data_IF_370266740486
#
_entry.id   IF_370266740486
#
_cell.length_a   1.000
_cell.length_b   1.000
_cell.length_c   1.000
_cell.angle_alpha   90.00
_cell.angle_beta   90.00
_cell.angle_gamma   90.00
#
_symmetry.space_group_name_H-M   'P 1'
#
loop_
_entity.id
_entity.type
_entity.pdbx_description
1 polymer ?
#
# COMPACT_ATOMS: atom_id res chain seq x y z
N UNK A 1 -11.51 -0.57 -15.79
CA UNK A 1 -11.26 0.36 -15.87
C UNK A 1 -10.09 0.07 -16.68
N UNK A 2 -8.98 1.36 -16.92
CA UNK A 2 -7.76 0.63 -18.17
C UNK A 2 -6.38 0.40 -16.63
N UNK A 3 -5.79 0.04 -17.54
CA UNK A 3 -4.30 -0.58 -16.71
C UNK A 3 -3.68 0.88 -16.12
N UNK A 4 -3.66 1.83 -17.56
CA UNK A 4 -3.03 3.20 -16.83
C UNK A 4 -3.62 3.68 -15.93
N UNK A 5 -5.38 3.80 -15.41
CA UNK A 5 -6.16 4.32 -14.05
C UNK A 5 -5.24 3.01 -13.09
N UNK A 6 -5.51 2.31 -12.95
CA UNK A 6 -4.66 0.94 -12.02
C UNK A 6 -3.04 1.44 -11.57
N UNK A 7 -2.33 2.24 -12.84
CA UNK A 7 -1.05 2.52 -12.83
C UNK A 7 -0.94 3.90 -11.89
N UNK A 8 -1.66 4.71 -12.15
CA UNK A 8 -1.71 6.39 -11.63
C UNK A 8 -2.56 6.06 -9.67
N UNK A 9 -3.21 4.97 -9.48
CA UNK A 9 -4.01 4.34 -7.89
C UNK A 9 -2.96 3.78 -7.05
N UNK A 10 -1.56 2.86 -8.29
CA UNK A 10 -0.95 2.04 -7.14
C UNK A 10 0.10 3.46 -6.81
N UNK A 11 0.83 4.04 -7.93
CA UNK A 11 1.35 5.25 -7.73
C UNK A 11 1.06 6.12 -6.94
N UNK A 12 -0.06 6.68 -6.44
CA UNK A 12 -1.06 7.49 -5.69
C UNK A 12 -0.74 6.87 -4.03
N UNK A 13 -0.88 5.56 -4.07
CA UNK A 13 -0.69 5.09 -2.95
C UNK A 13 0.54 4.39 -2.31
N UNK A 14 1.91 4.75 -2.58
CA UNK A 14 2.87 4.83 -2.78
C UNK A 14 3.30 2.87 -2.57
N UNK A 15 2.65 2.43 -3.67
CA UNK A 15 2.46 0.44 -3.41
C UNK A 15 3.38 0.43 -4.56
N UNK A 16 4.61 -0.50 -4.11
CA UNK A 16 5.39 -0.79 -5.67
C UNK A 16 4.77 -1.93 -6.74
N UNK A 17 5.84 -2.01 -7.46
CA UNK A 17 5.32 -3.39 -8.26
C UNK A 17 5.33 -4.67 -7.47
N UNK A 18 6.90 -4.70 -6.54
CA UNK A 18 7.19 -5.94 -5.64
C UNK A 18 6.15 -6.37 -4.61
N UNK A 19 5.50 -5.40 -4.40
CA UNK A 19 4.24 -6.04 -3.28
C UNK A 19 3.13 -5.92 -4.09
N UNK A 20 2.77 -5.25 -4.97
CA UNK A 20 1.59 -6.16 -5.66
C UNK A 20 1.57 -7.74 -6.39
N UNK A 21 3.39 -7.72 -7.16
CA UNK A 21 3.53 -9.02 -7.46
C UNK A 21 3.72 -10.01 -6.33
N UNK A 22 3.89 -9.94 -5.05
CA UNK A 22 3.64 -11.08 -3.72
C UNK A 22 2.31 -10.98 -3.42
N UNK A 23 1.83 -9.59 -3.40
CA UNK A 23 0.01 -10.20 -2.96
C UNK A 23 -0.68 -10.26 -4.16
N UNK A 24 -0.04 -10.66 -4.95
CA UNK A 24 -1.13 -11.06 -6.43
C UNK A 24 -0.51 -12.64 -6.60
N UNK A 25 0.64 -13.03 -6.26
CA UNK A 25 1.30 -14.49 -6.11
C UNK A 25 1.51 -14.59 -8.22
N UNK A 26 2.03 -13.03 -8.74
CA UNK A 26 1.99 -13.50 -10.12
C UNK A 26 3.50 -12.26 -10.48
N UNK A 27 4.05 -12.69 -11.62
CA UNK A 27 5.40 -11.96 -11.63
C UNK A 27 5.33 -10.43 -11.58
N UNK A 28 6.46 -9.93 -11.33
CA UNK A 28 6.51 -8.54 -12.03
C UNK A 28 5.97 -8.01 -12.98
N UNK A 29 6.64 -8.78 -14.02
CA UNK A 29 6.35 -8.88 -14.97
C UNK A 29 4.54 -8.79 -15.56
N UNK A 30 3.99 -9.71 -15.29
CA UNK A 30 2.56 -9.91 -15.41
C UNK A 30 1.64 -8.49 -14.79
N UNK A 31 2.24 -8.15 -14.02
CA UNK A 31 1.80 -7.04 -13.23
C UNK A 31 2.40 -5.80 -14.12
N UNK A 32 3.24 -5.27 -14.57
CA UNK A 32 3.88 -4.49 -15.15
C UNK A 32 3.04 -4.53 -16.78
N UNK A 33 2.81 -5.86 -17.60
CA UNK A 33 2.00 -5.66 -18.44
C UNK A 33 0.11 -5.66 -18.20
N UNK A 34 -0.14 -5.86 -17.03
CA UNK A 34 -1.28 -5.49 -16.67
C UNK A 34 -1.63 -3.92 -16.52
N UNK A 35 -0.60 -3.36 -16.12
CA UNK A 35 -0.65 -1.76 -15.65
C UNK A 35 -0.48 -0.74 -17.40
N UNK A 36 -0.13 -1.96 -18.41
CA UNK A 36 -0.24 -1.25 -19.93
C UNK A 36 -1.49 -1.49 -20.68
N UNK A 37 -2.36 -2.62 -19.96
CA UNK A 37 -3.45 -3.12 -20.62
C UNK A 37 -4.37 -1.78 -20.59
N UNK A 38 -4.63 -1.59 -22.35
CA UNK A 38 -6.04 -0.55 -22.39
C UNK A 38 -7.09 -0.99 -21.78
N UNK A 39 -7.47 -1.98 -21.78
CA UNK A 39 -8.81 -2.51 -20.19
C UNK A 39 -8.47 -3.85 -20.01
N UNK A 40 -8.82 -3.51 -18.22
CA UNK A 40 -8.91 -4.53 -17.21
C UNK A 40 -9.98 -5.64 -17.80
N UNK A 41 -9.98 -6.63 -17.43
CA UNK A 41 -10.82 -8.01 -17.13
C UNK A 41 -11.85 -7.74 -16.03
N UNK A 42 -12.95 -7.67 -15.99
CA UNK A 42 -13.56 -7.55 -14.43
C UNK A 42 -13.16 -8.36 -13.57
N UNK A 43 -13.04 -9.69 -13.56
CA UNK A 43 -12.50 -10.65 -12.48
C UNK A 43 -10.64 -10.02 -11.98
N UNK A 44 -10.34 -8.95 -12.91
CA UNK A 44 -8.92 -8.95 -12.75
C UNK A 44 -8.78 -7.50 -11.97
N UNK A 45 -9.53 -6.71 -12.32
CA UNK A 45 -10.10 -5.29 -12.30
C UNK A 45 -10.08 -5.57 -10.54
N UNK A 46 -11.57 -5.99 -10.34
CA UNK A 46 -11.43 -6.68 -8.88
C UNK A 46 -10.65 -6.98 -7.79
N UNK A 47 -9.84 -8.00 -7.89
CA UNK A 47 -8.77 -8.36 -7.56
C UNK A 47 -7.60 -7.31 -7.52
N UNK A 48 -7.01 -6.98 -8.54
CA UNK A 48 -6.11 -6.18 -7.85
C UNK A 48 -6.45 -4.71 -7.41
N UNK A 49 -7.92 -4.13 -7.49
CA UNK A 49 -8.51 -3.17 -6.17
C UNK A 49 -8.51 -3.73 -4.89
N UNK A 50 -8.93 -4.53 -4.87
CA UNK A 50 -9.09 -5.71 -3.51
C UNK A 50 -7.41 -5.59 -3.00
N UNK A 51 -6.38 -6.04 -3.19
CA UNK A 51 -5.15 -6.18 -2.93
C UNK A 51 -4.53 -4.48 -2.57
N UNK A 52 -4.49 -3.70 -3.58
CA UNK A 52 -4.27 -2.05 -3.51
C UNK A 52 -5.02 -1.77 -2.29
N UNK A 53 -6.57 -1.67 -2.10
CA UNK A 53 -7.61 -1.54 -0.94
C UNK A 53 -6.94 -1.63 0.23
N UNK A 54 -6.48 -2.94 0.76
CA UNK A 54 -5.88 -3.67 1.45
C UNK A 54 -4.12 -3.17 1.84
N UNK A 55 -3.46 -3.31 0.82
CA UNK A 55 -2.05 -2.78 1.03
C UNK A 55 -2.07 -0.79 1.54
N UNK A 56 -3.23 -0.25 0.79
CA UNK A 56 -3.53 0.99 1.64
C UNK A 56 -3.51 0.85 2.78
N UNK A 57 -5.11 -0.06 3.45
CA UNK A 57 -4.71 0.07 4.98
C UNK A 57 -3.94 -0.63 5.74
N UNK A 58 -3.21 -1.31 5.05
CA UNK A 58 -2.14 -2.38 6.26
C UNK A 58 -1.14 -0.88 6.01
N UNK A 59 -1.04 -0.07 5.41
CA UNK A 59 0.94 0.74 5.62
C UNK A 59 -0.12 2.25 6.30
N UNK A 60 -2.05 2.60 6.16
CA UNK A 60 -2.13 3.14 7.70
C UNK A 60 -2.07 3.01 8.59
N UNK A 61 -2.26 1.55 9.14
CA UNK A 61 -2.24 0.96 10.56
C UNK A 61 -0.82 0.95 10.83
N UNK A 62 0.30 0.52 9.98
CA UNK A 62 1.81 0.89 10.18
C UNK A 62 2.42 2.61 10.10
N UNK A 63 1.74 3.12 9.59
CA UNK A 63 1.59 4.51 9.94
C UNK A 63 1.72 5.13 11.48
N UNK A 64 0.11 4.53 11.35
CA UNK A 64 -0.33 4.94 12.84
C UNK A 64 0.09 4.27 13.95
N UNK A 65 0.54 2.54 13.71
CA UNK A 65 1.67 2.39 14.60
C UNK A 65 2.83 3.17 14.84
N UNK A 66 3.23 3.44 14.31
CA UNK A 66 4.29 4.41 14.02
C UNK A 66 4.58 5.49 15.29
N UNK A 67 3.49 6.34 14.65
CA UNK A 67 3.18 7.38 15.49
C UNK A 67 2.57 7.45 16.53
N UNK A 68 2.03 6.10 17.13
CA UNK A 68 1.89 6.32 17.99
C UNK A 68 3.08 5.66 19.24
N UNK A 69 3.93 4.66 18.37
CA UNK A 69 5.09 4.43 18.94
C UNK A 69 6.43 5.82 19.59
N UNK A 70 6.33 6.48 18.31
CA UNK A 70 7.45 7.53 18.21
C UNK A 70 6.47 8.22 19.71
N UNK A 71 5.26 8.87 19.82
CA UNK A 71 4.74 9.64 20.56
C UNK A 71 5.05 9.29 22.21
N UNK A 72 4.89 7.22 22.29
CA UNK A 72 4.93 6.78 23.55
C UNK A 72 6.41 7.16 23.74
N UNK A 73 7.68 7.01 22.84
CA UNK A 73 9.10 7.19 23.14
C UNK A 73 9.01 8.45 23.21
N UNK A 74 8.64 9.20 22.77
CA UNK A 74 8.59 11.11 23.04
C UNK A 74 8.00 11.63 24.90
N UNK A 75 7.41 10.90 24.84
CA UNK A 75 6.86 10.47 27.03
C UNK A 75 8.04 10.62 27.68
N UNK A 76 8.39 12.23 28.14
CA UNK A 76 9.96 12.19 28.66
C UNK A 76 9.52 11.57 29.78
N UNK A 77 10.07 10.63 30.63
CA UNK A 77 10.01 9.60 32.15
C UNK A 77 9.90 10.81 32.92
N UNK A 78 8.71 10.35 33.63
CA UNK A 78 8.34 11.36 34.58
C UNK A 78 9.60 11.34 36.10
N UNK A 79 10.33 10.95 35.82
CA UNK A 79 11.74 11.84 36.19
C UNK A 79 12.62 12.69 35.33
N UNK A 80 12.21 13.41 34.53
CA UNK A 80 12.38 14.58 33.96
C UNK A 80 11.25 15.81 34.11
N UNK A 81 10.60 15.21 34.66
CA UNK A 81 9.16 16.20 35.02
C UNK A 81 8.94 16.78 36.43
N UNK A 82 10.61 15.94 37.08
CA UNK A 82 9.88 16.62 38.76
C UNK A 82 11.53 17.14 39.13
N UNK A 83 12.76 17.36 37.80
CA UNK A 83 13.64 18.37 38.06
C UNK A 83 13.33 19.42 38.43
#
# INVERSE_FOLDING_TARGET
MTGAALKDLVAASGITLAELSRELTITPKAVADTLQAKRLRVATEERYLTVVARLIREKAALRERLRVEAALGEIPSLEALCA
#
